data_IF_652819199298
#
_entry.id   IF_652819199298
#
_cell.length_a   1.000
_cell.length_b   1.000
_cell.length_c   1.000
_cell.angle_alpha   90.00
_cell.angle_beta   90.00
_cell.angle_gamma   90.00
#
_symmetry.space_group_name_H-M   'P 1'
#
loop_
_entity.id
_entity.type
_entity.pdbx_description
1 polymer ?
#
# COMPACT_ATOMS: atom_id res chain seq x y z
N UNK A 1 1.91 22.69 -11.07
CA UNK A 1 1.52 23.64 -9.35
C UNK A 1 3.08 23.19 -9.17
N UNK A 2 3.50 24.51 -8.72
CA UNK A 2 5.01 24.30 -7.87
C UNK A 2 4.52 24.17 -6.08
N UNK A 3 5.14 23.02 -5.45
CA UNK A 3 5.15 23.62 -3.82
C UNK A 3 6.60 23.74 -3.55
N UNK A 4 6.85 24.48 -3.09
CA UNK A 4 7.97 24.88 -2.60
C UNK A 4 8.24 23.82 -1.06
N UNK A 5 9.74 22.95 -1.37
CA UNK A 5 10.26 21.98 -0.68
C UNK A 5 10.57 23.21 0.49
N UNK A 6 9.99 22.41 1.77
CA UNK A 6 10.40 22.86 3.38
C UNK A 6 12.27 23.04 3.20
N UNK A 7 13.09 23.81 3.91
CA UNK A 7 14.22 23.77 3.74
C UNK A 7 15.08 23.10 4.84
N UNK A 8 14.15 22.80 5.43
CA UNK A 8 14.70 21.23 6.64
C UNK A 8 14.77 19.81 5.45
N UNK A 9 14.38 19.81 3.98
CA UNK A 9 14.26 18.70 3.53
C UNK A 9 15.28 18.67 2.41
N UNK A 10 15.33 20.11 1.99
CA UNK A 10 16.62 20.34 0.53
C UNK A 10 17.17 19.30 0.84
N UNK A 11 18.72 18.90 1.90
CA UNK A 11 19.46 18.09 2.15
C UNK A 11 19.69 17.13 1.62
N UNK A 12 17.65 16.39 1.96
CA UNK A 12 17.48 14.81 1.46
C UNK A 12 17.07 15.06 0.39
N UNK A 13 16.61 16.06 -0.16
CA UNK A 13 16.26 15.91 -1.65
C UNK A 13 17.20 15.54 -2.77
N UNK A 14 18.03 16.84 -2.19
CA UNK A 14 19.77 16.93 -3.02
C UNK A 14 20.24 15.60 -2.97
N UNK A 15 20.43 14.99 -1.66
CA UNK A 15 21.17 13.56 -1.67
C UNK A 15 20.90 13.08 -2.55
N UNK A 16 18.88 12.84 -2.59
CA UNK A 16 18.29 11.79 -3.89
C UNK A 16 18.62 11.93 -5.00
N UNK A 17 18.84 13.21 -5.44
CA UNK A 17 19.03 13.62 -7.00
C UNK A 17 20.67 13.48 -7.16
N UNK A 18 21.78 14.25 -6.25
CA UNK A 18 23.05 14.02 -6.57
C UNK A 18 23.42 12.39 -6.34
N UNK A 19 22.85 11.32 -5.92
CA UNK A 19 22.54 9.99 -5.92
C UNK A 19 22.29 9.62 -7.00
N UNK A 20 21.63 10.08 -8.26
CA UNK A 20 21.07 9.71 -9.23
C UNK A 20 19.71 8.57 -8.76
N UNK A 21 19.34 8.67 -7.85
CA UNK A 21 17.72 7.65 -7.65
C UNK A 21 16.45 8.34 -8.06
N UNK A 22 16.64 10.14 -8.18
CA UNK A 22 16.06 10.57 -8.65
C UNK A 22 16.38 11.29 -10.30
N UNK A 23 15.83 11.86 -11.24
CA UNK A 23 16.71 12.61 -12.04
C UNK A 23 16.20 14.04 -11.56
N UNK A 24 15.37 14.43 -10.56
CA UNK A 24 14.88 16.03 -10.40
C UNK A 24 14.39 16.46 -8.96
N UNK A 25 13.88 16.96 -8.34
CA UNK A 25 13.48 17.21 -7.31
C UNK A 25 11.97 17.00 -7.19
N UNK A 26 11.31 16.94 -8.40
CA UNK A 26 9.38 17.03 -8.36
C UNK A 26 9.89 15.55 -8.45
N UNK A 27 10.22 14.82 -9.12
CA UNK A 27 10.45 13.32 -8.50
C UNK A 27 9.89 12.83 -7.29
N UNK A 28 11.02 13.64 -6.29
CA UNK A 28 11.37 12.93 -5.33
C UNK A 28 10.14 13.44 -4.64
N UNK A 29 9.72 14.70 -4.63
CA UNK A 29 8.59 15.31 -3.65
C UNK A 29 7.18 14.05 -4.36
N UNK A 30 6.46 13.50 -5.44
CA UNK A 30 5.77 13.22 -6.30
C UNK A 30 5.55 11.83 -5.78
N UNK A 31 6.73 11.13 -5.68
CA UNK A 31 6.69 10.11 -5.25
C UNK A 31 6.50 9.74 -3.47
N UNK A 32 6.90 11.47 -2.88
CA UNK A 32 6.70 11.36 -1.59
C UNK A 32 5.05 11.46 -1.24
N UNK A 33 4.08 12.25 -2.06
CA UNK A 33 2.69 12.08 -2.08
C UNK A 33 2.33 10.82 -2.48
N UNK A 34 2.90 10.01 -3.42
CA UNK A 34 2.57 8.56 -3.86
C UNK A 34 2.73 8.17 -2.94
N UNK A 35 3.29 7.69 -1.70
CA UNK A 35 3.84 7.20 -0.45
C UNK A 35 3.00 7.70 0.64
N UNK A 36 2.27 8.96 0.58
CA UNK A 36 1.58 9.18 1.67
C UNK A 36 -0.21 8.54 0.88
N UNK A 37 0.16 8.75 -0.08
CA UNK A 37 -2.05 8.71 -0.55
C UNK A 37 -2.01 7.00 -0.15
N UNK A 38 -1.06 6.12 -0.71
CA UNK A 38 -0.84 4.80 -0.25
C UNK A 38 -0.85 4.22 1.12
N UNK A 39 -0.37 5.10 1.92
CA UNK A 39 -0.69 5.16 3.73
C UNK A 39 -1.83 5.31 3.85
N UNK A 40 -2.85 6.35 3.15
CA UNK A 40 -3.75 6.98 3.76
C UNK A 40 -4.84 6.14 3.17
N UNK A 41 -4.51 5.52 2.30
CA UNK A 41 -5.78 4.32 1.62
C UNK A 41 -5.54 3.00 2.43
N UNK A 42 -4.25 2.76 2.94
CA UNK A 42 -4.17 1.30 3.83
C UNK A 42 -5.00 1.68 5.10
N UNK A 43 -4.51 2.86 5.22
CA UNK A 43 -5.05 3.17 6.51
C UNK A 43 -7.18 2.64 6.94
N UNK A 44 -7.63 3.75 5.44
CA UNK A 44 -8.85 3.68 5.49
C UNK A 44 -9.38 2.12 5.02
N UNK A 45 -8.47 1.44 4.30
CA UNK A 45 -9.01 -0.42 4.26
C UNK A 45 -8.95 -1.30 5.18
N UNK A 46 -7.89 -0.75 6.58
CA UNK A 46 -7.58 -1.14 7.65
C UNK A 46 -8.95 -0.86 8.51
N UNK A 47 -9.14 0.17 8.67
CA UNK A 47 -10.60 0.83 9.45
C UNK A 47 -12.48 0.14 9.34
N UNK A 48 -12.04 -0.17 7.72
CA UNK A 48 -13.09 -0.65 7.27
C UNK A 48 -12.92 -2.03 7.54
N UNK A 49 -11.75 -3.06 7.11
CA UNK A 49 -11.96 -4.35 8.31
C UNK A 49 -12.15 -3.94 9.36
N UNK A 50 -11.95 -3.68 10.67
CA UNK A 50 -12.51 -3.21 11.91
C UNK A 50 -13.64 -3.62 11.99
N UNK A 51 -14.62 -2.26 11.24
CA UNK A 51 -15.48 -2.06 11.10
C UNK A 51 -16.44 -3.38 10.61
N UNK A 52 -16.02 -3.97 9.74
CA UNK A 52 -16.50 -5.28 9.44
C UNK A 52 -16.29 -6.30 10.52
N UNK A 53 -15.62 -6.78 11.23
CA UNK A 53 -15.51 -7.35 12.30
C UNK A 53 -16.16 -6.88 13.70
N UNK A 54 -16.60 -5.74 14.05
CA UNK A 54 -16.99 -5.16 14.95
C UNK A 54 -18.59 -4.87 14.53
N UNK A 55 -18.87 -5.57 13.00
CA UNK A 55 -20.31 -5.71 12.31
C UNK A 55 -20.44 -7.36 13.14
N UNK A 56 -19.91 -8.11 13.63
CA UNK A 56 -19.73 -9.52 13.35
C UNK A 56 -20.04 -9.75 11.96
N UNK A 57 -18.71 -9.80 10.75
CA UNK A 57 -18.97 -10.11 9.69
C UNK A 57 -17.52 -10.88 9.41
N UNK A 58 -16.85 -10.95 11.04
CA UNK A 58 -15.79 -11.70 10.42
C UNK A 58 -16.04 -13.47 10.14
N UNK A 59 -15.10 -14.69 9.65
CA UNK A 59 -15.13 -15.55 8.71
C UNK A 59 -14.90 -16.53 9.88
N UNK A 60 -15.13 -17.50 10.40
CA UNK A 60 -13.97 -18.60 10.79
C UNK A 60 -12.96 -18.98 10.19
N UNK A 61 -11.51 -19.22 10.78
CA UNK A 61 -10.51 -19.44 10.16
C UNK A 61 -10.66 -20.97 9.21
N UNK A 62 -11.17 -22.04 10.41
CA UNK A 62 -11.28 -23.06 9.52
C UNK A 62 -12.39 -22.91 8.02
N UNK A 63 -13.19 -22.20 7.93
CA UNK A 63 -13.98 -22.06 6.96
C UNK A 63 -13.29 -21.09 5.92
N UNK A 64 -12.36 -20.00 6.17
CA UNK A 64 -11.48 -19.59 5.28
C UNK A 64 -10.51 -20.76 4.66
N UNK A 65 -9.72 -21.83 5.63
CA UNK A 65 -8.71 -22.29 5.47
C UNK A 65 -9.09 -23.70 3.93
N UNK A 66 -10.41 -24.36 4.60
CA UNK A 66 -11.29 -25.26 3.65
C UNK A 66 -11.09 -24.74 2.72
N UNK A 67 -11.66 -23.29 2.17
CA UNK A 67 -12.05 -22.84 0.98
C UNK A 67 -10.73 -22.74 0.28
N UNK A 68 -9.52 -22.08 0.72
CA UNK A 68 -8.72 -22.08 0.10
C UNK A 68 -7.53 -23.21 -0.40
N UNK A 69 -7.82 -24.33 0.63
CA UNK A 69 -7.50 -25.77 -0.01
C UNK A 69 -8.35 -26.16 -0.96
N UNK A 70 -9.22 -26.52 -1.37
CA UNK A 70 -10.42 -26.35 -2.53
C UNK A 70 -9.97 -26.00 -3.37
N UNK A 71 -10.04 -24.69 -3.39
CA UNK A 71 -9.22 -23.55 -4.69
C UNK A 71 -8.56 -24.14 -5.14
N UNK A 72 -7.45 -24.24 -4.41
CA UNK A 72 -6.06 -24.74 -4.78
C UNK A 72 -6.34 -26.06 -5.65
N UNK A 73 -7.08 -26.58 -5.01
CA UNK A 73 -6.94 -28.71 -5.39
C UNK A 73 -7.72 -28.62 -6.50
N UNK A 74 -8.47 -27.63 -7.20
CA UNK A 74 -9.67 -27.36 -8.55
C UNK A 74 -8.23 -26.33 -9.22
N UNK A 75 -6.94 -25.93 -8.79
CA UNK A 75 -6.32 -25.19 -10.05
C UNK A 75 -5.56 -26.42 -10.60
N UNK A 76 -4.71 -27.03 -9.08
CA UNK A 76 -4.39 -28.62 -9.63
C UNK A 76 -4.96 -29.35 -10.71
N UNK A 77 -6.04 -29.98 -10.26
CA UNK A 77 -6.66 -30.11 -11.57
C UNK A 77 -6.79 -30.12 -12.60
N UNK A 78 -6.68 -28.42 -12.88
CA UNK A 78 -6.90 -27.67 -14.68
C UNK A 78 -8.28 -27.43 -14.20
N UNK A 79 -9.48 -27.19 -13.64
CA UNK A 79 -10.50 -26.65 -13.24
C UNK A 79 -10.41 -25.22 -13.04
N UNK A 80 -10.30 -24.67 -13.93
CA UNK A 80 -10.47 -23.46 -13.96
C UNK A 80 -11.87 -22.23 -14.18
#
# INVERSE_FOLDING_TARGET
MSTDIPNSMEPFVQKMVNGRRYLNEQEVVTEGLRMLEARETLREEVAKGFASLDAGKGVPSEQVYSRAEKRIAEIERGEL
#
